data_IF_849045936827
#
_entry.id   IF_849045936827
#
_cell.length_a   1.000
_cell.length_b   1.000
_cell.length_c   1.000
_cell.angle_alpha   90.00
_cell.angle_beta   90.00
_cell.angle_gamma   90.00
#
_symmetry.space_group_name_H-M   'P 1'
#
loop_
_entity.id
_entity.type
_entity.pdbx_description
1 polymer ?
#
# COMPACT_ATOMS: atom_id res chain seq x y z
N UNK A 1 1.02 0.91 -7.38
CA UNK A 1 0.11 0.63 -6.07
C UNK A 1 0.88 -0.06 -5.16
N UNK A 2 1.38 -1.41 -5.91
CA UNK A 2 2.00 -2.61 -5.29
C UNK A 2 2.99 -2.45 -4.06
N UNK A 3 4.09 -1.66 -3.78
CA UNK A 3 4.65 -1.60 -2.94
C UNK A 3 3.97 -0.72 -1.35
N UNK A 4 2.98 0.32 -1.91
CA UNK A 4 1.65 0.50 -0.51
C UNK A 4 1.02 -0.43 -0.34
N UNK A 5 0.82 -1.37 -1.26
CA UNK A 5 0.28 -2.79 -0.51
C UNK A 5 0.58 -3.60 0.46
N UNK A 6 2.07 -3.74 -0.23
CA UNK A 6 2.92 -4.61 0.15
C UNK A 6 3.27 -4.34 1.76
N UNK A 7 4.02 -3.04 1.87
CA UNK A 7 4.01 -2.26 3.13
C UNK A 7 3.03 -2.14 3.91
N UNK A 8 1.82 -2.45 3.48
CA UNK A 8 0.38 -2.41 4.83
C UNK A 8 0.02 -0.64 4.75
N UNK A 9 0.27 -0.16 3.82
CA UNK A 9 -0.05 1.62 4.15
C UNK A 9 -1.63 2.15 3.75
N UNK A 10 -2.01 1.08 2.60
CA UNK A 10 -3.35 1.10 2.39
C UNK A 10 -4.18 -0.06 2.90
N UNK A 11 -3.66 -0.53 4.57
CA UNK A 11 -4.55 -1.55 4.67
C UNK A 11 -5.97 -0.80 5.88
N UNK A 12 -6.98 -1.76 5.89
CA UNK A 12 -8.12 -1.07 6.25
C UNK A 12 -8.20 -0.40 8.34
N UNK A 13 -6.45 -0.49 8.48
CA UNK A 13 -6.26 -0.17 9.99
C UNK A 13 -5.70 1.33 9.84
N UNK A 14 -5.55 1.96 8.69
CA UNK A 14 -4.61 3.27 8.64
C UNK A 14 -5.07 3.58 7.11
N UNK A 15 -4.60 3.67 6.50
CA UNK A 15 -4.74 5.19 4.86
C UNK A 15 -5.83 4.25 3.85
N UNK A 16 -6.00 3.25 4.28
CA UNK A 16 -7.19 2.24 3.32
C UNK A 16 -8.42 2.16 4.19
N UNK A 17 -8.69 2.86 5.23
CA UNK A 17 -9.84 3.11 6.25
C UNK A 17 -11.26 3.73 5.41
N UNK A 18 -12.11 3.65 5.82
CA UNK A 18 -13.37 4.62 4.78
C UNK A 18 -12.99 6.10 5.20
N UNK A 19 -12.26 6.26 6.26
CA UNK A 19 -11.55 8.02 6.37
C UNK A 19 -11.00 8.30 6.06
N UNK A 20 -9.96 7.42 5.51
CA UNK A 20 -7.69 7.32 5.63
C UNK A 20 -7.41 7.65 7.40
N UNK A 21 -6.92 8.14 7.51
CA UNK A 21 -5.99 9.17 8.47
C UNK A 21 -5.20 10.58 7.95
N UNK A 22 -4.56 11.49 8.95
CA UNK A 22 -4.17 12.51 8.99
C UNK A 22 -4.63 13.63 7.19
N UNK A 23 -5.22 13.38 6.92
CA UNK A 23 -5.36 13.65 5.29
C UNK A 23 -5.47 13.08 4.16
N UNK A 24 -4.70 11.66 4.27
CA UNK A 24 -4.73 10.34 3.47
C UNK A 24 -5.39 9.90 3.75
N UNK A 25 -5.96 9.57 2.04
CA UNK A 25 -6.78 8.30 1.93
C UNK A 25 -6.33 7.52 0.65
N UNK A 26 -6.42 6.31 0.90
CA UNK A 26 -5.77 5.70 -0.33
C UNK A 26 -7.51 4.63 -0.30
N UNK A 27 -7.52 4.07 -1.75
CA UNK A 27 -8.25 2.42 -1.24
C UNK A 27 -7.81 1.45 -1.23
N UNK A 28 -8.49 0.70 -0.79
CA UNK A 28 -8.29 0.04 0.46
C UNK A 28 -7.89 -1.34 -0.63
N UNK A 29 -6.47 -1.28 -0.06
CA UNK A 29 -5.30 -2.91 -0.94
C UNK A 29 -5.39 -2.42 -1.95
N UNK A 30 -5.82 -1.33 -2.80
CA UNK A 30 -5.08 -0.69 -3.80
C UNK A 30 -6.50 -1.37 -5.17
N UNK A 31 -8.03 -0.82 -4.36
CA UNK A 31 -8.72 -1.36 -5.62
C UNK A 31 -9.38 -0.66 -6.33
N UNK A 32 -8.25 1.20 -6.25
CA UNK A 32 -8.53 2.08 -7.41
C UNK A 32 -7.42 2.84 -7.66
N UNK A 33 -6.45 2.29 -8.40
CA UNK A 33 -5.58 2.78 -8.91
C UNK A 33 -5.29 4.22 -9.05
N UNK A 34 -6.56 4.91 -9.93
CA UNK A 34 -6.71 5.64 -10.25
C UNK A 34 -6.81 7.13 -9.05
N UNK A 35 -8.14 6.53 -8.44
CA UNK A 35 -7.85 7.55 -6.67
C UNK A 35 -6.51 7.23 -6.55
N UNK A 36 -5.92 6.76 -6.28
CA UNK A 36 -5.00 6.73 -5.59
C UNK A 36 -3.78 7.22 -5.91
N UNK A 37 -2.73 6.70 -7.35
CA UNK A 37 -2.63 7.83 -7.68
C UNK A 37 -2.69 9.26 -7.64
N UNK A 38 -3.84 9.82 -8.01
CA UNK A 38 -4.55 10.97 -7.21
C UNK A 38 -4.22 11.76 -6.09
N UNK A 39 -4.42 10.82 -5.22
CA UNK A 39 -4.16 10.84 -3.86
C UNK A 39 -2.99 11.03 -3.61
N UNK A 40 -1.86 10.31 -4.27
CA UNK A 40 -0.53 10.37 -4.21
C UNK A 40 0.06 11.53 -4.69
N UNK A 41 -0.55 12.49 -5.69
CA UNK A 41 0.41 13.04 -6.83
C UNK A 41 -0.21 14.62 -6.63
N UNK A 42 -1.51 14.49 -6.16
CA UNK A 42 -2.53 15.78 -6.57
C UNK A 42 -3.05 16.67 -4.90
N UNK A 43 -3.61 15.63 -4.26
CA UNK A 43 -4.07 15.97 -3.20
C UNK A 43 -3.38 16.36 -1.83
N UNK A 44 -4.25 17.23 -1.11
CA UNK A 44 -3.47 18.47 -0.74
C UNK A 44 -2.52 19.14 -1.01
N UNK A 45 -2.83 19.70 -2.47
CA UNK A 45 -1.77 20.86 -3.20
C UNK A 45 -0.85 19.94 -3.44
N UNK A 46 -0.44 18.14 -3.98
CA UNK A 46 0.94 17.47 -3.94
C UNK A 46 1.96 17.56 -2.94
N UNK A 47 1.44 17.49 -1.37
CA UNK A 47 2.40 17.57 -0.30
C UNK A 47 2.76 16.21 -0.16
N UNK A 48 2.28 15.03 -0.58
CA UNK A 48 3.20 13.83 -0.42
C UNK A 48 3.98 13.17 -1.67
N UNK A 49 4.22 13.74 -2.33
CA UNK A 49 5.62 13.66 -3.35
C UNK A 49 6.06 15.28 -3.48
N UNK A 50 7.61 14.94 -3.48
CA UNK A 50 8.34 15.82 -4.01
C UNK A 50 9.34 15.37 -5.19
N UNK A 51 9.11 15.75 -6.57
CA UNK A 51 9.51 15.82 -7.67
C UNK A 51 11.31 15.90 -7.93
N UNK A 52 11.38 17.45 -7.25
CA UNK A 52 12.25 17.80 -7.40
C UNK A 52 13.80 17.63 -6.18
N UNK A 53 13.23 17.01 -5.27
CA UNK A 53 14.11 16.43 -3.97
C UNK A 53 13.32 15.06 -3.44
N UNK A 54 13.15 14.00 -4.05
CA UNK A 54 12.13 12.90 -4.17
C UNK A 54 12.72 11.84 -2.17
N UNK A 55 13.78 12.32 -1.78
CA UNK A 55 13.83 11.52 -0.42
C UNK A 55 13.17 12.20 0.69
N UNK A 56 13.12 13.94 0.10
CA UNK A 56 12.34 14.63 0.84
C UNK A 56 10.31 14.10 0.94
N UNK A 57 10.23 13.62 -0.03
CA UNK A 57 8.56 13.11 -0.24
C UNK A 57 7.89 12.32 1.40
N UNK A 58 7.02 12.89 1.73
CA UNK A 58 6.42 11.79 2.37
C UNK A 58 6.07 10.46 2.62
N UNK A 59 5.72 10.28 1.60
CA UNK A 59 5.47 8.83 1.27
C UNK A 59 7.03 7.63 1.30
N UNK A 60 7.85 8.49 1.31
CA UNK A 60 9.23 8.33 1.67
C UNK A 60 9.48 8.07 3.16
N UNK A 61 9.32 9.51 3.89
CA UNK A 61 10.03 9.72 4.93
C UNK A 61 8.80 9.12 6.06
N UNK A 62 7.91 9.23 5.84
CA UNK A 62 6.51 8.58 7.14
C UNK A 62 6.96 6.77 6.94
N UNK A 63 7.06 5.83 5.93
CA UNK A 63 7.41 4.85 6.11
C UNK A 63 8.68 4.42 6.86
N UNK A 64 9.93 4.90 6.31
CA UNK A 64 11.33 4.41 7.06
C UNK A 64 11.31 4.81 8.52
N UNK A 65 9.62 5.73 8.56
CA UNK A 65 10.20 6.59 10.08
C UNK A 65 11.44 7.04 10.22
N UNK A 66 12.38 7.99 9.47
CA UNK A 66 12.94 9.09 9.36
C UNK A 66 12.27 10.34 9.82
N UNK A 67 10.76 10.49 9.48
CA UNK A 67 9.96 11.27 10.28
C UNK A 67 9.05 10.67 11.04
N UNK A 68 8.84 10.87 12.51
CA UNK A 68 7.44 10.19 13.39
C UNK A 68 6.38 10.06 12.21
N UNK A 69 5.87 8.74 12.47
CA UNK A 69 5.04 7.94 11.51
C UNK A 69 4.26 7.04 12.86
N UNK A 70 3.06 7.39 13.30
CA UNK A 70 2.03 6.80 13.81
C UNK A 70 1.80 5.20 13.58
N UNK A 71 2.27 4.67 11.95
CA UNK A 71 2.40 3.87 11.47
C UNK A 71 3.39 2.83 11.56
N UNK A 72 4.14 3.16 12.64
CA UNK A 72 5.62 2.82 12.47
C UNK A 72 6.54 2.55 11.49
N UNK A 73 7.66 2.30 11.59
CA UNK A 73 8.91 2.00 9.94
C UNK A 73 7.73 0.67 9.51
N UNK A 74 7.31 0.63 8.30
CA UNK A 74 7.16 -0.77 6.99
C UNK A 74 8.52 -0.97 5.88
N UNK A 75 9.67 -0.14 6.12
CA UNK A 75 10.78 -0.66 5.08
C UNK A 75 11.81 0.62 5.07
N UNK A 76 13.12 -0.13 5.29
CA UNK A 76 14.03 0.64 5.62
C UNK A 76 14.64 1.49 4.14
N UNK A 77 15.44 2.54 4.39
CA UNK A 77 15.69 3.33 3.25
C UNK A 77 16.97 2.35 2.03
N UNK A 78 17.16 1.25 2.30
CA UNK A 78 18.20 0.42 1.50
C UNK A 78 17.07 -0.08 1.06
N UNK A 79 15.95 -0.83 1.03
CA UNK A 79 14.62 -1.77 0.40
C UNK A 79 14.91 -1.63 -0.57
N UNK A 80 14.31 -2.78 -1.38
CA UNK A 80 14.08 -2.67 -2.63
C UNK A 80 12.59 -1.40 -2.84
N UNK A 81 11.70 -1.59 -1.96
CA UNK A 81 10.52 -0.31 -1.32
C UNK A 81 10.69 0.46 -1.66
N UNK A 82 11.48 1.30 -1.25
CA UNK A 82 12.47 2.54 -1.04
C UNK A 82 12.67 2.98 -2.34
N UNK A 83 13.91 2.03 -2.69
CA UNK A 83 13.97 2.61 -4.09
C UNK A 83 13.33 2.28 -5.54
N UNK A 84 12.18 1.21 -5.35
CA UNK A 84 10.94 1.95 -6.13
C UNK A 84 10.07 3.02 -6.05
N UNK A 85 9.77 3.23 -5.14
CA UNK A 85 9.16 4.38 -4.64
C UNK A 85 9.99 5.81 -4.89
N UNK A 86 10.77 5.88 -4.59
CA UNK A 86 11.89 6.96 -4.90
C UNK A 86 12.20 7.07 -6.15
N UNK A 87 12.61 6.40 -7.33
CA UNK A 87 12.78 5.97 -8.55
C UNK A 87 11.64 6.27 -9.17
N UNK A 88 10.61 6.03 -9.16
CA UNK A 88 9.02 6.77 -9.21
C UNK A 88 8.77 7.77 -9.44
N UNK A 89 9.68 8.33 -8.15
CA UNK A 89 8.90 10.09 -7.97
C UNK A 89 10.21 11.18 -8.73
N UNK A 90 11.20 10.05 -8.84
CA UNK A 90 12.34 11.18 -9.96
C UNK A 90 11.83 11.31 -10.86
N UNK A 91 11.03 10.18 -11.77
CA UNK A 91 10.86 10.23 -12.68
C UNK A 91 9.54 11.04 -13.09
N UNK A 92 9.40 11.68 -12.23
CA UNK A 92 8.20 12.68 -12.17
C UNK A 92 7.06 12.16 -11.78
N UNK A 93 6.95 10.96 -10.95
CA UNK A 93 5.80 10.01 -10.35
C UNK A 93 4.50 9.59 -11.85
N UNK A 94 5.23 9.34 -13.50
CA UNK A 94 4.43 9.04 -14.14
C UNK A 94 2.66 7.62 -13.72
N UNK A 95 1.70 8.26 -15.07
CA UNK A 95 1.39 7.22 -14.49
C UNK A 95 1.12 5.74 -15.35
N UNK A 96 0.47 4.94 -14.78
CA UNK A 96 0.38 3.37 -15.58
C UNK A 96 0.21 4.25 -17.25
N UNK A 97 1.30 3.24 -18.10
CA UNK A 97 1.20 3.60 -19.78
C UNK A 97 -0.54 3.45 -20.06
N UNK A 98 -1.14 3.60 -21.25
CA UNK A 98 -1.82 3.41 -21.76
C UNK A 98 -2.11 1.39 -22.10
N UNK A 99 -1.31 1.25 -22.24
CA UNK A 99 -0.77 -0.18 -22.61
C UNK A 99 -0.35 -0.86 -21.34
N UNK A 100 -0.63 -0.64 -20.13
CA UNK A 100 -0.50 -1.15 -18.87
C UNK A 100 -0.92 -2.91 -18.96
N UNK A 101 -0.53 -3.96 -18.75
CA UNK A 101 -0.81 -5.04 -18.29
C UNK A 101 -2.18 -5.33 -17.37
N UNK A 102 -3.42 -5.72 -17.93
CA UNK A 102 -3.79 -6.16 -16.57
C UNK A 102 -4.33 -6.93 -16.56
N UNK A 103 -4.40 -7.82 -14.67
CA UNK A 103 -4.85 -8.83 -14.50
C UNK A 103 -6.01 -9.16 -15.17
N UNK A 104 -5.64 -10.53 -15.51
CA UNK A 104 -6.79 -11.08 -16.33
C UNK A 104 -7.37 -12.33 -15.55
N UNK A 105 -6.41 -13.30 -15.33
CA UNK A 105 -7.31 -13.93 -13.55
C UNK A 105 -6.22 -14.38 -12.81
N UNK A 106 -6.59 -14.81 -11.63
CA UNK A 106 -5.84 -15.49 -10.38
C UNK A 106 -6.33 -17.18 -10.17
N UNK A 107 -5.51 -18.04 -10.37
CA UNK A 107 -5.64 -19.04 -9.93
C UNK A 107 -5.24 -19.99 -8.94
N UNK A 108 -5.48 -20.75 -7.51
CA UNK A 108 -5.31 -20.83 -6.80
C UNK A 108 -5.37 -22.56 -6.56
N UNK A 109 -4.01 -23.04 -6.40
CA UNK A 109 -4.31 -24.42 -6.18
C UNK A 109 -3.32 -25.30 -4.94
N UNK A 110 -4.49 -25.93 -4.51
CA UNK A 110 -5.69 -26.55 -4.73
C UNK A 110 -6.73 -26.06 -4.80
N UNK A 111 -7.61 -25.99 -5.83
CA UNK A 111 -8.94 -25.07 -5.78
C UNK A 111 -9.94 -25.40 -4.42
N UNK A 112 -9.58 -26.62 -4.04
CA UNK A 112 -10.38 -26.68 -2.66
C UNK A 112 -9.16 -27.41 -1.65
N UNK A 113 -9.62 -27.22 -0.33
CA UNK A 113 -8.73 -27.78 0.33
C UNK A 113 -9.24 -28.13 1.85
N UNK A 114 -9.54 -29.20 2.27
CA UNK A 114 -10.42 -29.66 3.55
C UNK A 114 -9.41 -29.26 4.59
N UNK A 115 -9.46 -28.81 5.66
CA UNK A 115 -8.73 -28.76 6.88
C UNK A 115 -9.21 -29.82 7.97
N UNK A 116 -8.22 -30.77 8.26
CA UNK A 116 -8.75 -31.41 9.23
C UNK A 116 -8.70 -31.12 10.55
N UNK A 117 -9.64 -31.84 11.02
CA UNK A 117 -10.01 -31.32 12.43
C UNK A 117 -8.77 -31.09 13.55
N UNK A 118 -7.76 -31.62 13.25
CA UNK A 118 -6.70 -31.60 14.10
C UNK A 118 -6.31 -29.55 14.46
N UNK A 119 -6.14 -29.29 13.04
CA UNK A 119 -5.91 -27.82 13.14
C UNK A 119 -6.49 -26.73 13.64
N UNK A 120 -8.18 -26.93 14.22
CA UNK A 120 -8.89 -26.11 14.28
C UNK A 120 -8.06 -25.88 16.17
N UNK A 121 -8.13 -24.32 16.30
CA UNK A 121 -7.47 -23.93 17.75
C UNK A 121 -8.25 -24.24 19.17
N UNK A 122 -8.36 -25.12 19.96
CA UNK A 122 -9.43 -25.52 20.91
C UNK A 122 -9.66 -25.00 21.40
N UNK A 123 -9.94 -23.22 20.84
CA UNK A 123 -11.16 -22.62 21.61
C UNK A 123 -11.93 -22.08 20.54
N UNK A 124 -12.87 -22.63 20.07
CA UNK A 124 -14.66 -22.43 19.94
C UNK A 124 -15.44 -23.19 19.31
N UNK A 125 -15.61 -24.37 20.22
CA UNK A 125 -16.66 -24.48 20.03
C UNK A 125 -17.36 -24.35 21.74
N UNK A 126 -18.30 -23.80 21.60
CA UNK A 126 -20.27 -24.47 21.62
C UNK A 126 -21.09 -23.76 20.52
N UNK A 127 -21.34 -24.68 20.34
CA UNK A 127 -23.06 -24.72 20.05
C UNK A 127 -23.88 -24.00 19.86
N UNK A 128 -24.22 -23.56 18.78
CA UNK A 128 -25.98 -23.88 18.46
C UNK A 128 -26.45 -23.72 17.29
#
# INVERSE_FOLDING_TARGET
MAVLSKAGCNQGVCHGNQNGKNGFKLSLRGENPDWDYSALTRDMLGRRINNDRPADSLILLKPTATIPHEGGRRFGVDSPEYRILAGWIAAGAPPDPPNAPVLKNIFVTPSELVLPSRFLPKEKLPIR
#
